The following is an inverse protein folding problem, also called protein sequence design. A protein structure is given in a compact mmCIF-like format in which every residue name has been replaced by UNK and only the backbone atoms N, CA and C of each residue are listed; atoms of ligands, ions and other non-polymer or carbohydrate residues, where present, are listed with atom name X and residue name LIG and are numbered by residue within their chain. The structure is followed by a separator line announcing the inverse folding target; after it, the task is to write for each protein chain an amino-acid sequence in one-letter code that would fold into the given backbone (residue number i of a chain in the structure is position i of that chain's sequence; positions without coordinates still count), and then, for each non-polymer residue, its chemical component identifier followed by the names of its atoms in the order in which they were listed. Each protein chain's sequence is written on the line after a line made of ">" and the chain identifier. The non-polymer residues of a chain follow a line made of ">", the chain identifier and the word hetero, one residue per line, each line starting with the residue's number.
data_IF_475486687889
#
_entry.id   IF_475486687889
#
_cell.length_a   1.000
_cell.length_b   1.000
_cell.length_c   1.000
_cell.angle_alpha   90.00
_cell.angle_beta   90.00
_cell.angle_gamma   90.00
#
_symmetry.space_group_name_H-M   'P 1'
#
loop_
_entity.id
_entity.type
_entity.pdbx_description
1 polymer ?
#
# COMPACT_ATOMS: atom_id res chain seq x y z
N UNK A 1 17.17 4.99 -11.51
CA UNK A 1 15.27 4.98 -12.09
C UNK A 1 14.96 3.53 -12.93
N UNK A 2 16.19 3.05 -13.48
CA UNK A 2 15.98 1.86 -14.08
C UNK A 2 15.35 0.87 -14.24
N UNK A 3 15.42 0.23 -12.76
CA UNK A 3 14.79 -0.47 -12.05
C UNK A 3 12.85 -0.50 -11.79
N UNK A 4 12.88 0.99 -11.61
CA UNK A 4 11.54 1.73 -11.60
C UNK A 4 10.65 1.26 -12.36
N UNK A 5 11.04 2.07 -14.08
CA UNK A 5 11.05 1.70 -15.06
C UNK A 5 10.06 0.77 -15.80
N UNK A 6 11.74 -0.09 -15.41
CA UNK A 6 11.30 -1.91 -16.26
C UNK A 6 9.98 -2.34 -15.23
N UNK A 7 10.21 -2.25 -14.06
CA UNK A 7 8.94 -2.51 -12.63
C UNK A 7 7.55 -2.15 -13.38
N UNK A 8 7.44 -1.12 -13.74
CA UNK A 8 6.23 0.11 -14.74
C UNK A 8 5.90 -0.50 -15.71
N UNK A 9 6.82 -0.85 -16.55
CA UNK A 9 6.38 -1.92 -17.62
C UNK A 9 6.01 -3.12 -17.57
N UNK A 10 5.94 -4.06 -16.82
CA UNK A 10 5.85 -5.28 -16.28
C UNK A 10 4.45 -5.09 -15.66
N UNK A 11 3.89 -4.07 -14.86
CA UNK A 11 2.75 -3.69 -14.58
C UNK A 11 1.72 -3.72 -15.70
N UNK A 12 0.81 -4.61 -15.49
CA UNK A 12 -0.26 -5.16 -16.15
C UNK A 12 -1.22 -2.97 -16.02
N UNK A 13 -1.41 -2.83 -17.72
CA UNK A 13 -1.95 -1.94 -17.80
C UNK A 13 -3.06 -1.62 -18.71
N UNK A 14 -3.92 -1.76 -18.56
CA UNK A 14 -4.98 -1.78 -19.78
C UNK A 14 -5.28 -0.93 -19.88
N UNK A 15 -5.77 -0.27 -20.70
CA UNK A 15 -6.59 1.33 -21.10
C UNK A 15 -7.95 0.97 -20.81
N UNK A 16 -8.35 1.82 -19.88
CA UNK A 16 -10.13 2.24 -20.30
C UNK A 16 -10.41 3.68 -20.71
N UNK A 17 -11.65 3.61 -21.01
CA UNK A 17 -11.84 4.81 -21.90
C UNK A 17 -11.65 6.22 -20.98
N UNK A 18 -11.70 5.62 -18.98
CA UNK A 18 -11.50 7.23 -18.35
C UNK A 18 -10.20 7.38 -17.74
N UNK A 19 -9.01 6.58 -17.34
CA UNK A 19 -7.63 7.02 -17.68
C UNK A 19 -6.66 5.39 -18.22
N UNK A 20 -5.56 6.09 -18.67
CA UNK A 20 -4.77 5.43 -19.78
C UNK A 20 -3.71 4.90 -18.90
N UNK A 21 -2.90 5.11 -17.74
CA UNK A 21 -2.05 4.69 -17.23
C UNK A 21 -1.58 3.85 -16.36
N UNK A 22 -2.95 3.92 -15.03
CA UNK A 22 -3.53 3.71 -13.95
C UNK A 22 -4.56 2.39 -13.74
N UNK A 23 -5.56 2.60 -14.46
CA UNK A 23 -6.40 2.24 -13.34
C UNK A 23 -6.95 0.67 -13.57
N UNK A 24 -6.01 -0.16 -13.61
CA UNK A 24 -6.84 -1.91 -13.57
C UNK A 24 -5.88 -2.58 -12.56
N UNK A 25 -4.48 -1.97 -11.83
CA UNK A 25 -3.90 -2.68 -10.98
C UNK A 25 -3.40 -1.74 -9.94
N UNK A 26 -3.21 -2.59 -8.35
CA UNK A 26 -2.42 -1.42 -7.31
C UNK A 26 -1.02 -1.97 -7.55
N UNK A 27 -0.36 -1.15 -7.06
CA UNK A 27 1.13 -0.87 -6.97
C UNK A 27 1.48 -0.98 -5.93
N UNK A 28 2.73 -1.34 -5.25
CA UNK A 28 3.45 -1.15 -4.16
C UNK A 28 4.65 -1.01 -4.36
N UNK A 29 5.45 0.04 -4.07
CA UNK A 29 6.73 0.43 -4.38
C UNK A 29 7.60 0.62 -2.48
N UNK A 30 8.39 -0.20 -2.23
CA UNK A 30 8.71 -0.41 -0.13
C UNK A 30 10.38 0.14 -1.05
N UNK A 31 10.46 1.11 -0.27
CA UNK A 31 12.41 1.74 -0.14
C UNK A 31 12.82 1.68 1.19
N UNK A 32 13.53 0.69 1.31
CA UNK A 32 14.05 0.83 2.91
C UNK A 32 15.63 0.63 2.52
N UNK A 33 15.99 1.55 3.71
CA UNK A 33 16.91 2.26 4.01
C UNK A 33 17.93 2.00 5.28
N UNK A 34 18.83 1.19 5.43
CA UNK A 34 19.29 0.77 6.57
C UNK A 34 20.93 1.31 6.52
N UNK A 35 20.92 2.10 7.91
CA UNK A 35 22.31 2.75 7.89
C UNK A 35 22.51 1.94 9.46
N UNK A 36 24.45 1.76 9.53
CA UNK A 36 24.99 1.28 10.11
C UNK A 36 26.49 2.60 10.22
N UNK A 37 26.39 2.30 11.78
CA UNK A 37 27.61 3.08 12.28
C UNK A 37 28.85 2.47 12.04
N UNK A 38 29.49 3.47 10.87
CA UNK A 38 31.55 2.53 10.73
C UNK A 38 32.06 2.67 12.29
N UNK A 39 31.97 3.46 13.56
CA UNK A 39 32.62 2.82 14.49
C UNK A 39 33.08 1.96 14.86
N UNK A 40 34.39 1.39 15.85
CA UNK A 40 34.21 0.06 15.67
C UNK A 40 34.41 -0.11 17.30
N UNK A 41 33.93 0.78 18.01
CA UNK A 41 34.05 0.25 19.44
C UNK A 41 32.29 1.19 20.12
N UNK A 42 31.76 -0.06 20.81
CA UNK A 42 30.19 -0.10 21.15
C UNK A 42 29.03 0.89 20.48
N UNK A 43 28.57 -0.82 20.74
CA UNK A 43 27.08 -1.04 20.13
C UNK A 43 26.92 -0.66 19.07
N UNK A 44 26.83 -1.07 17.74
CA UNK A 44 26.76 -0.74 16.40
C UNK A 44 24.77 -0.59 16.26
N UNK A 45 24.54 0.78 16.17
CA UNK A 45 23.24 0.97 16.42
C UNK A 45 22.76 1.27 14.46
N UNK A 46 22.01 0.23 14.63
CA UNK A 46 21.39 0.16 13.21
C UNK A 46 20.08 0.79 12.94
N UNK A 47 19.98 1.80 11.92
CA UNK A 47 18.85 2.71 11.84
C UNK A 47 18.21 2.33 10.59
N UNK A 48 16.89 1.80 10.99
CA UNK A 48 15.81 1.58 9.68
C UNK A 48 15.01 2.31 9.22
N UNK A 49 14.74 2.65 8.24
CA UNK A 49 13.75 3.29 7.67
C UNK A 49 12.80 2.71 6.52
N UNK A 50 12.00 3.11 6.62
CA UNK A 50 11.33 2.18 4.92
C UNK A 50 10.05 3.19 5.05
N UNK A 51 10.15 3.49 3.27
CA UNK A 51 9.12 4.69 2.89
C UNK A 51 8.65 3.51 1.84
N UNK A 52 6.86 3.35 1.78
CA UNK A 52 5.93 2.69 1.06
C UNK A 52 5.00 3.90 0.17
N UNK A 53 5.70 3.56 -0.86
CA UNK A 53 4.74 4.58 -2.42
C UNK A 53 3.56 3.45 -2.62
N UNK A 54 2.78 4.08 -2.63
CA UNK A 54 1.35 2.86 -3.18
C UNK A 54 0.58 3.54 -4.14
N UNK A 55 0.59 3.23 -5.71
CA UNK A 55 -0.36 3.71 -6.61
C UNK A 55 -1.67 2.42 -6.47
N UNK A 56 -2.69 3.37 -6.40
CA UNK A 56 -3.79 2.61 -6.56
C UNK A 56 -4.73 2.51 -7.95
N UNK A 57 -5.19 1.17 -8.13
CA UNK A 57 -6.34 1.23 -9.48
C UNK A 57 -7.47 2.53 -8.42
N UNK A 58 -8.33 2.86 -9.91
CA UNK A 58 -9.10 3.67 -10.44
C UNK A 58 -10.17 3.04 -8.97
N UNK A 59 -11.15 3.68 -9.03
CA UNK A 59 -12.47 3.79 -7.68
C UNK A 59 -13.75 3.98 -8.65
N UNK A 60 -13.78 4.01 -9.65
CA UNK A 60 -14.74 3.97 -10.30
C UNK A 60 -15.93 3.18 -10.08
N UNK A 61 -17.60 3.64 -9.81
CA UNK A 61 -18.56 2.94 -9.83
C UNK A 61 -19.04 2.27 -11.05
N UNK A 62 -19.23 0.82 -10.73
CA UNK A 62 -19.33 0.02 -12.24
C UNK A 62 -20.73 0.29 -12.82
N UNK A 63 -21.59 1.54 -12.11
CA UNK A 63 -22.72 2.31 -13.08
C UNK A 63 -22.29 3.12 -14.06
N UNK A 64 -20.95 3.97 -13.92
CA UNK A 64 -20.37 4.70 -14.73
C UNK A 64 -19.75 4.32 -15.35
N UNK A 65 -19.41 3.06 -15.98
CA UNK A 65 -18.87 1.91 -17.01
C UNK A 65 -19.62 1.68 -17.41
N UNK A 66 -19.35 1.70 -18.88
CA UNK A 66 -19.78 0.84 -19.80
C UNK A 66 -19.39 -0.99 -19.94
N UNK A 67 -18.75 -1.11 -18.87
CA UNK A 67 -17.99 -2.69 -18.81
C UNK A 67 -18.90 -4.22 -18.65
N UNK A 68 -19.09 -4.92 -19.38
CA UNK A 68 -19.33 -6.27 -19.35
C UNK A 68 -18.46 -7.36 -19.11
N UNK A 69 -19.03 -8.47 -18.98
CA UNK A 69 -18.13 -9.83 -18.84
C UNK A 69 -17.35 -9.37 -17.78
N UNK A 70 -15.97 -10.13 -18.20
CA UNK A 70 -14.96 -10.02 -17.20
C UNK A 70 -14.08 -8.76 -17.22
N UNK A 71 -14.42 -7.92 -17.84
CA UNK A 71 -13.81 -6.16 -17.34
C UNK A 71 -14.95 -5.66 -15.99
N UNK A 72 -16.03 -5.96 -16.12
CA UNK A 72 -17.14 -6.17 -15.04
C UNK A 72 -16.99 -6.34 -13.73
N UNK A 73 -15.97 -8.45 -13.85
CA UNK A 73 -16.20 -9.12 -13.10
C UNK A 73 -14.21 -7.97 -12.18
N UNK A 74 -13.21 -7.72 -13.03
CA UNK A 74 -11.96 -7.11 -12.53
C UNK A 74 -12.46 -5.83 -12.05
N UNK A 75 -13.30 -4.81 -12.70
CA UNK A 75 -13.64 -3.66 -11.84
C UNK A 75 -14.52 -4.32 -10.43
N UNK A 76 -15.30 -4.99 -10.00
CA UNK A 76 -15.57 -5.53 -9.08
C UNK A 76 -14.45 -5.89 -8.11
N UNK A 77 -13.49 -6.80 -8.62
CA UNK A 77 -12.29 -7.00 -7.59
C UNK A 77 -11.16 -5.94 -7.62
N UNK A 78 -11.11 -4.99 -8.20
CA UNK A 78 -10.62 -3.23 -8.01
C UNK A 78 -11.13 -2.58 -6.95
N UNK A 79 -12.77 -2.52 -7.11
CA UNK A 79 -13.40 -1.94 -5.81
C UNK A 79 -13.95 -2.35 -4.65
N UNK A 80 -13.35 -3.94 -4.47
CA UNK A 80 -12.96 -4.98 -3.06
C UNK A 80 -12.55 -4.46 -2.67
N UNK A 81 -11.27 -4.33 -3.33
CA UNK A 81 -10.21 -3.99 -2.49
C UNK A 81 -9.84 -2.56 -2.08
N UNK A 82 -10.22 -1.54 -2.98
CA UNK A 82 -10.75 -0.18 -2.33
C UNK A 82 -11.23 -0.38 -0.96
N UNK A 83 -12.28 -0.63 -0.99
CA UNK A 83 -13.54 -0.36 -0.13
C UNK A 83 -12.99 -1.08 1.17
N UNK A 84 -11.93 -2.11 0.87
CA UNK A 84 -11.53 -2.84 1.99
C UNK A 84 -10.98 -1.67 2.91
N UNK A 85 -9.95 -1.03 2.39
CA UNK A 85 -9.07 -0.38 1.84
C UNK A 85 -9.25 1.17 3.20
N UNK A 86 -10.76 1.37 2.70
CA UNK A 86 -11.32 2.39 3.41
C UNK A 86 -12.17 2.39 4.19
N UNK A 87 -12.44 1.02 4.40
CA UNK A 87 -13.20 0.34 6.07
C UNK A 87 -11.60 0.51 7.25
N UNK A 88 -10.49 -0.14 6.60
CA UNK A 88 -9.28 -0.29 7.52
C UNK A 88 -8.84 1.11 7.82
N UNK A 89 -8.63 2.07 7.20
CA UNK A 89 -8.95 3.70 7.44
C UNK A 89 -9.99 4.61 8.38
N UNK A 90 -11.20 3.91 8.15
CA UNK A 90 -11.99 4.70 8.81
C UNK A 90 -11.81 4.10 10.50
N UNK A 91 -11.41 2.38 10.16
CA UNK A 91 -11.71 2.29 12.02
C UNK A 91 -10.02 2.35 12.64
N UNK A 92 -9.22 2.64 11.98
CA UNK A 92 -8.22 3.53 12.48
C UNK A 92 -8.07 4.91 12.42
N UNK A 93 -8.92 5.71 11.79
CA UNK A 93 -9.26 7.04 12.41
C UNK A 93 -10.29 7.22 13.65
N UNK A 94 -11.10 5.77 13.57
CA UNK A 94 -11.80 6.31 15.15
C UNK A 94 -11.43 5.82 16.67
N UNK A 95 -10.53 7.08 16.87
CA UNK A 95 -9.43 6.94 17.77
C UNK A 95 -9.83 6.98 19.36
N UNK A 96 -11.71 6.61 19.58
CA UNK A 96 -12.40 6.28 20.80
C UNK A 96 -13.07 5.05 20.87
N UNK A 97 -12.76 3.90 19.83
CA UNK A 97 -12.78 3.11 19.69
C UNK A 97 -11.85 1.71 19.35
N UNK A 98 -11.62 1.16 20.41
CA UNK A 98 -10.98 -0.53 20.20
C UNK A 98 -11.66 -1.05 18.95
N UNK A 99 -11.39 -0.97 17.68
CA UNK A 99 -12.57 -1.67 17.14
C UNK A 99 -10.94 -2.66 16.09
N UNK A 100 -11.88 -3.98 16.04
CA UNK A 100 -11.17 -4.88 15.62
C UNK A 100 -10.70 -4.26 13.62
N UNK A 101 -9.58 -4.08 13.45
CA UNK A 101 -9.47 -3.36 12.40
C UNK A 101 -9.54 -4.87 11.06
N UNK A 102 -10.05 -5.01 10.49
CA UNK A 102 -9.98 -6.50 9.35
C UNK A 102 -9.30 -6.02 7.93
N UNK A 103 -8.03 -6.40 8.02
CA UNK A 103 -6.85 -6.52 7.46
C UNK A 103 -7.06 -7.56 6.34
N UNK A 104 -7.92 -8.40 6.31
CA UNK A 104 -8.15 -9.78 5.86
C UNK A 104 -8.49 -9.91 4.62
N UNK A 105 -9.80 -8.70 4.65
CA UNK A 105 -10.59 -8.68 3.17
C UNK A 105 -9.98 -8.71 1.99
N UNK A 106 -8.31 -8.05 1.77
CA UNK A 106 -7.51 -7.99 0.47
C UNK A 106 -6.41 -7.99 0.93
N UNK A 107 -5.30 -8.48 -0.52
CA UNK A 107 -3.91 -8.33 0.06
C UNK A 107 -3.89 -7.29 0.25
N UNK A 108 -4.21 -5.75 -0.42
CA UNK A 108 -3.75 -4.29 -0.28
C UNK A 108 -4.07 -3.95 1.67
N UNK A 109 -5.07 -4.48 1.86
CA UNK A 109 -5.60 -3.96 3.25
C UNK A 109 -4.23 -5.06 4.47
N UNK A 110 -3.59 -6.08 4.17
CA UNK A 110 -2.52 -7.07 4.40
C UNK A 110 -1.25 -6.08 4.31
N UNK A 111 -1.09 -5.84 3.53
CA UNK A 111 -0.19 -4.89 3.09
C UNK A 111 -0.35 -3.52 4.51
N UNK A 112 -1.26 -2.80 4.18
CA UNK A 112 -1.26 -1.61 4.98
C UNK A 112 -1.14 -2.23 6.81
N UNK A 113 -1.05 -3.28 7.08
CA UNK A 113 -0.88 -4.13 8.51
C UNK A 113 0.31 -3.66 8.35
N UNK A 114 1.42 -4.21 7.50
CA UNK A 114 2.49 -4.55 7.83
C UNK A 114 3.14 -2.89 7.95
N UNK A 115 2.92 -1.91 7.03
CA UNK A 115 2.69 -0.34 7.10
C UNK A 115 2.93 0.09 8.25
N UNK A 116 1.74 0.20 9.08
CA UNK A 116 0.78 0.70 10.55
C UNK A 116 1.61 -0.14 11.67
N UNK A 117 1.94 -1.06 11.95
CA UNK A 117 1.61 -2.07 12.65
C UNK A 117 3.86 -2.28 13.42
N UNK A 118 4.57 -1.91 12.72
CA UNK A 118 6.11 -1.39 13.36
C UNK A 118 6.16 -0.76 13.89
N UNK A 119 6.07 -0.92 15.26
CA UNK A 119 6.32 -0.19 16.48
C UNK A 119 7.88 0.68 16.10
N UNK A 120 7.74 1.85 15.53
CA UNK A 120 9.21 2.55 15.82
C UNK A 120 9.63 2.82 17.06
N UNK A 121 10.88 1.82 17.40
CA UNK A 121 11.70 1.50 18.06
C UNK A 121 12.23 3.07 18.48
N UNK A 122 11.66 4.25 19.13
CA UNK A 122 11.49 5.33 19.98
C UNK A 122 13.17 4.75 20.91
N UNK A 123 14.01 5.95 20.23
CA UNK A 123 15.31 6.18 21.36
C UNK A 123 14.88 6.12 22.71
N UNK A 124 14.95 4.83 23.43
CA UNK A 124 15.07 5.16 24.62
C UNK A 124 16.11 6.18 25.06
N UNK A 125 16.30 7.42 25.11
CA UNK A 125 17.30 8.45 25.99
C UNK A 125 16.95 8.45 26.89
N UNK A 126 17.73 7.33 27.89
CA UNK A 126 18.53 7.62 28.86
C UNK A 126 19.11 8.73 29.87
N UNK A 127 18.36 9.31 30.59
CA UNK A 127 18.20 9.84 31.64
C UNK A 127 18.46 9.51 32.63
#
# INVERSE_FOLDING_TARGET
>A
MQLLMKGNQQRTQEPTAANQTSSRSHAVLQVAVRQRSRVKNLLQEVRQGRLFMIDLAGSERASQTRNRGQRMKEGAHINRSLLALGNCINALSDRGSNKYVNYRDSKLTRLLKVTAAQPRRGHQGNK
#
